data_IF_037056856305
#
_entry.id   IF_037056856305
#
_cell.length_a   1.000
_cell.length_b   1.000
_cell.length_c   1.000
_cell.angle_alpha   90.00
_cell.angle_beta   90.00
_cell.angle_gamma   90.00
#
_symmetry.space_group_name_H-M   'P 1'
#
loop_
_entity.id
_entity.type
_entity.pdbx_description
1 polymer ?
#
# COMPACT_ATOMS: atom_id res chain seq x y z
N UNK A 1 -13.32 -33.07 -29.33
CA UNK A 1 -13.67 -31.77 -29.08
C UNK A 1 -14.74 -31.85 -27.98
N UNK A 2 -14.82 -31.71 -26.76
CA UNK A 2 -15.57 -31.75 -25.79
C UNK A 2 -15.49 -30.65 -25.06
N UNK A 3 -16.26 -29.72 -24.95
CA UNK A 3 -16.54 -28.17 -24.16
C UNK A 3 -17.35 -28.89 -23.60
N UNK A 4 -16.67 -28.94 -21.89
CA UNK A 4 -17.42 -28.66 -20.64
C UNK A 4 -18.23 -27.83 -20.21
N UNK A 5 -19.12 -27.48 -19.82
CA UNK A 5 -19.65 -26.52 -18.88
C UNK A 5 -19.10 -26.39 -17.48
N UNK A 6 -18.23 -25.18 -17.97
CA UNK A 6 -18.35 -24.72 -16.30
C UNK A 6 -19.40 -23.72 -15.89
N UNK A 7 -20.50 -24.40 -14.86
CA UNK A 7 -21.16 -23.75 -14.36
C UNK A 7 -20.94 -23.10 -13.78
N UNK A 8 -21.38 -21.46 -13.94
CA UNK A 8 -21.19 -20.49 -13.03
C UNK A 8 -21.92 -20.69 -11.47
N UNK A 9 -21.14 -21.14 -10.83
CA UNK A 9 -21.57 -21.03 -9.22
C UNK A 9 -21.50 -19.83 -9.31
N UNK A 10 -22.89 -18.29 -9.25
CA UNK A 10 -23.11 -17.00 -8.80
C UNK A 10 -22.87 -16.98 -7.17
N UNK A 11 -21.29 -16.68 -6.91
CA UNK A 11 -20.94 -16.05 -5.15
C UNK A 11 -22.08 -15.27 -5.33
N UNK A 12 -22.65 -15.55 -4.11
CA UNK A 12 -23.55 -13.88 -3.94
C UNK A 12 -22.61 -13.17 -3.56
N UNK A 13 -22.78 -11.50 -4.11
CA UNK A 13 -21.81 -10.62 -3.86
C UNK A 13 -22.08 -10.37 -2.69
N UNK A 14 -20.73 -10.70 -1.95
CA UNK A 14 -20.08 -10.31 -0.72
C UNK A 14 -20.35 -8.65 -0.16
N UNK A 15 -21.34 -8.52 0.19
CA UNK A 15 -21.15 -6.60 0.33
C UNK A 15 -20.49 -6.45 1.25
N UNK A 16 -19.23 -6.09 0.86
CA UNK A 16 -18.46 -5.61 1.79
C UNK A 16 -18.93 -4.21 2.48
N UNK A 17 -19.34 -4.23 3.04
CA UNK A 17 -20.13 -3.08 4.17
C UNK A 17 -18.81 -2.15 4.93
N UNK A 18 -18.71 -0.75 4.12
CA UNK A 18 -17.52 0.12 4.67
C UNK A 18 -18.02 0.75 5.94
N UNK A 19 -17.58 0.68 7.43
CA UNK A 19 -17.68 1.67 8.69
C UNK A 19 -16.51 2.60 8.41
N UNK A 20 -17.23 4.03 8.82
CA UNK A 20 -15.93 4.93 9.46
C UNK A 20 -15.45 5.05 11.02
N UNK A 21 -14.53 4.81 11.06
CA UNK A 21 -13.93 4.78 12.51
C UNK A 21 -12.75 5.97 12.62
N UNK A 22 -13.22 6.42 13.59
CA UNK A 22 -12.19 7.85 13.95
C UNK A 22 -11.02 6.94 14.51
N UNK A 23 -9.52 7.14 14.16
CA UNK A 23 -8.28 6.81 14.69
C UNK A 23 -7.64 8.01 14.73
N UNK A 24 -7.52 8.70 16.03
CA UNK A 24 -6.54 9.90 16.72
C UNK A 24 -7.58 10.87 15.71
N UNK A 25 -7.00 11.56 14.77
CA UNK A 25 -7.61 12.87 14.16
C UNK A 25 -8.18 12.86 12.74
N UNK A 26 -7.97 11.19 12.12
CA UNK A 26 -8.37 10.52 11.30
C UNK A 26 -9.65 9.80 10.83
N UNK A 27 -10.45 10.02 9.91
CA UNK A 27 -11.73 9.35 9.66
C UNK A 27 -11.54 8.16 8.64
N UNK A 28 -11.00 7.05 8.89
CA UNK A 28 -10.61 6.09 8.50
C UNK A 28 -11.43 5.45 7.93
N UNK A 29 -11.80 4.70 6.84
CA UNK A 29 -12.89 3.59 6.17
C UNK A 29 -12.40 2.17 6.68
N UNK A 30 -13.34 1.50 7.45
CA UNK A 30 -12.59 0.42 7.62
C UNK A 30 -13.48 -0.66 6.58
N UNK A 31 -13.57 -2.12 6.21
CA UNK A 31 -13.60 -2.73 5.66
C UNK A 31 -13.30 -4.46 6.05
N UNK A 32 -14.72 -5.57 5.88
CA UNK A 32 -14.34 -6.53 6.72
C UNK A 32 -14.98 -7.18 7.73
N UNK A 33 -14.60 -7.93 8.21
CA UNK A 33 -14.96 -8.42 9.55
C UNK A 33 -13.91 -8.47 10.79
N UNK A 34 -14.73 -9.15 11.91
CA UNK A 34 -13.29 -9.06 13.12
C UNK A 34 -12.90 -10.81 12.76
N UNK A 35 -11.60 -10.92 14.38
CA UNK A 35 -10.77 -12.40 13.75
C UNK A 35 -10.05 -12.46 12.89
N UNK A 36 -10.10 -11.38 11.47
CA UNK A 36 -9.15 -11.61 10.05
C UNK A 36 -7.59 -11.99 10.68
N UNK A 37 -7.54 -13.16 9.93
CA UNK A 37 -5.78 -13.29 9.53
C UNK A 37 -4.86 -12.33 9.07
N UNK A 38 -5.60 -11.81 8.03
CA UNK A 38 -4.76 -10.53 7.67
C UNK A 38 -5.47 -9.18 7.45
N UNK A 39 -4.35 -8.23 8.07
CA UNK A 39 -4.91 -6.88 8.22
C UNK A 39 -3.73 -5.82 7.19
N UNK A 40 -4.85 -5.83 5.85
CA UNK A 40 -4.52 -4.43 5.08
C UNK A 40 -4.98 -3.25 5.28
N UNK A 41 -3.77 -2.41 5.23
CA UNK A 41 -3.55 -1.27 5.10
C UNK A 41 -3.13 -0.17 4.52
N UNK A 42 -3.66 0.67 4.08
CA UNK A 42 -3.56 1.57 2.69
C UNK A 42 -4.09 3.25 3.18
N UNK A 43 -3.16 3.44 2.80
CA UNK A 43 -2.84 5.30 2.75
C UNK A 43 -3.71 5.37 1.50
N UNK A 44 -4.78 6.41 1.52
CA UNK A 44 -5.60 7.20 0.79
C UNK A 44 -5.40 8.18 0.38
N UNK A 45 -5.75 8.85 -0.56
CA UNK A 45 -6.09 10.47 -0.76
C UNK A 45 -7.33 10.96 -0.85
N UNK A 46 -7.98 11.83 -0.70
CA UNK A 46 -9.74 12.29 -0.78
C UNK A 46 -10.41 11.88 -2.04
N UNK A 47 -9.77 11.65 -3.39
CA UNK A 47 -10.20 10.73 -4.74
C UNK A 47 -10.26 9.81 -4.67
N UNK A 48 -9.11 9.22 -3.95
CA UNK A 48 -9.42 7.54 -4.14
C UNK A 48 -10.28 6.46 -2.73
N UNK A 49 -10.41 7.37 -1.15
CA UNK A 49 -11.80 6.90 -0.91
C UNK A 49 -13.19 7.17 -1.61
N UNK A 50 -13.11 7.76 -2.98
CA UNK A 50 -14.43 7.29 -3.51
C UNK A 50 -14.64 6.07 -4.40
N UNK A 51 -13.77 5.62 -5.03
CA UNK A 51 -13.23 4.15 -5.25
C UNK A 51 -13.11 2.96 -4.36
N UNK A 52 -13.10 2.90 -3.31
CA UNK A 52 -12.30 2.51 -2.39
C UNK A 52 -13.36 1.18 -2.33
N UNK A 53 -14.47 1.25 -1.97
CA UNK A 53 -15.43 0.07 -2.17
C UNK A 53 -15.61 -0.89 -3.30
N UNK A 54 -15.00 -0.01 -4.83
CA UNK A 54 -15.05 -0.91 -5.93
C UNK A 54 -13.24 -1.98 -5.79
N UNK A 55 -12.58 -1.49 -5.07
CA UNK A 55 -11.32 -2.03 -4.89
C UNK A 55 -11.49 -2.85 -4.27
N UNK A 56 -11.79 -2.69 -3.18
CA UNK A 56 -12.79 -3.56 -1.70
C UNK A 56 -13.12 -4.59 -2.37
N UNK A 57 -13.81 -4.82 -2.83
CA UNK A 57 -15.01 -5.28 -3.40
C UNK A 57 -14.32 -6.27 -4.86
N UNK A 58 -13.36 -5.97 -5.32
CA UNK A 58 -12.38 -6.60 -6.06
C UNK A 58 -11.16 -7.53 -5.36
N UNK A 59 -10.79 -7.25 -3.83
CA UNK A 59 -9.92 -7.62 -3.36
C UNK A 59 -10.93 -9.10 -2.68
N UNK A 60 -12.33 -8.77 -2.27
CA UNK A 60 -13.23 -9.55 -2.06
C UNK A 60 -13.34 -10.59 -2.31
N UNK A 61 -12.85 -10.90 -3.58
CA UNK A 61 -13.39 -11.80 -4.73
C UNK A 61 -11.92 -13.01 -5.25
N UNK A 62 -11.03 -12.43 -4.12
CA UNK A 62 -10.15 -13.09 -4.27
C UNK A 62 -9.16 -13.72 -2.67
N UNK A 63 -9.29 -12.91 -2.14
CA UNK A 63 -9.18 -12.98 -0.57
C UNK A 63 -10.13 -13.23 0.65
N UNK A 64 -10.16 -13.77 1.12
CA UNK A 64 -11.47 -14.08 3.17
C UNK A 64 -10.28 -13.36 3.95
N UNK A 65 -10.73 -13.46 4.72
CA UNK A 65 -10.67 -13.51 6.63
C UNK A 65 -9.71 -12.30 6.27
N UNK A 66 -10.22 -11.02 5.91
CA UNK A 66 -9.24 -9.91 5.66
C UNK A 66 -10.23 -8.43 6.39
N UNK A 67 -9.47 -7.89 7.05
CA UNK A 67 -9.71 -6.48 7.40
C UNK A 67 -8.87 -5.64 6.53
N UNK A 68 -9.67 -4.15 6.01
CA UNK A 68 -9.25 -3.45 5.37
C UNK A 68 -9.25 -2.09 5.85
N UNK A 69 -8.22 -1.42 6.07
CA UNK A 69 -8.37 0.07 6.36
C UNK A 69 -7.44 0.69 5.67
N UNK A 70 -8.90 1.55 4.72
CA UNK A 70 -8.24 2.90 4.23
C UNK A 70 -7.86 4.07 5.29
N UNK A 71 -6.40 4.73 5.28
CA UNK A 71 -6.13 5.61 6.37
C UNK A 71 -6.06 6.86 5.29
N UNK A 72 -6.72 8.02 5.49
CA UNK A 72 -6.86 9.06 4.80
C UNK A 72 -5.26 10.12 5.17
N UNK A 73 -4.96 10.71 4.01
CA UNK A 73 -3.66 11.69 3.96
C UNK A 73 -4.17 13.23 3.91
N UNK A 74 -3.89 13.67 4.36
CA UNK A 74 -4.13 15.26 4.04
C UNK A 74 -3.14 15.70 3.29
N UNK A 75 -1.66 15.73 3.96
CA UNK A 75 -0.75 16.71 3.24
C UNK A 75 0.01 15.27 2.10
N UNK A 76 -0.11 15.04 1.06
CA UNK A 76 0.25 13.93 0.09
C UNK A 76 1.73 13.92 0.31
N UNK A 77 2.00 14.41 -0.21
CA UNK A 77 3.79 15.10 -0.51
C UNK A 77 4.80 14.95 0.66
N UNK A 78 3.64 15.52 1.88
CA UNK A 78 4.44 15.54 3.14
C UNK A 78 4.80 14.02 3.90
N UNK A 79 3.46 13.67 4.15
CA UNK A 79 3.30 12.54 5.27
C UNK A 79 3.87 11.25 4.61
N UNK A 80 4.20 11.72 3.47
CA UNK A 80 4.40 10.05 2.22
C UNK A 80 5.67 9.79 2.05
N UNK A 81 6.35 10.82 1.70
CA UNK A 81 7.84 11.13 1.38
C UNK A 81 8.92 11.02 2.60
N UNK A 82 9.91 9.82 2.28
CA UNK A 82 11.06 9.49 3.40
C UNK A 82 11.53 10.50 3.39
N UNK A 83 11.77 11.68 2.80
CA UNK A 83 12.70 12.77 3.15
C UNK A 83 12.75 13.63 2.23
N UNK A 84 13.18 15.43 2.49
CA UNK A 84 12.75 16.27 1.66
C UNK A 84 13.46 16.32 0.60
N UNK A 85 12.34 16.62 -0.58
CA UNK A 85 12.82 16.71 -1.82
C UNK A 85 12.24 18.06 -3.05
N UNK A 86 12.70 18.08 -3.72
CA UNK A 86 12.01 19.62 -4.49
C UNK A 86 10.30 19.17 -5.79
N UNK A 87 10.26 19.74 -5.71
CA UNK A 87 9.03 19.34 -6.99
C UNK A 87 9.65 18.90 -8.18
N UNK A 88 9.11 17.43 -8.21
CA UNK A 88 9.43 17.14 -9.76
C UNK A 88 8.21 17.41 -10.64
N UNK A 89 7.17 17.60 -10.09
CA UNK A 89 6.42 18.65 -11.22
C UNK A 89 5.63 19.82 -10.28
N UNK A 90 5.29 20.68 -10.92
CA UNK A 90 4.49 21.83 -10.42
C UNK A 90 5.40 22.86 -9.39
N UNK A 91 4.59 22.98 -8.35
CA UNK A 91 5.21 24.16 -7.04
C UNK A 91 5.58 23.49 -6.02
N UNK A 92 4.96 22.14 -5.39
CA UNK A 92 4.65 21.36 -4.14
C UNK A 92 6.14 20.35 -4.10
N UNK A 93 7.06 20.73 -3.01
CA UNK A 93 7.82 19.81 -2.96
C UNK A 93 7.44 18.61 -1.84
N UNK A 94 8.26 17.63 -1.31
CA UNK A 94 8.34 17.00 -0.80
C UNK A 94 8.52 17.26 0.88
N UNK A 95 7.80 16.96 1.89
CA UNK A 95 8.43 17.38 3.04
C UNK A 95 9.20 16.74 4.22
N UNK A 96 9.01 14.94 3.84
CA UNK A 96 9.54 14.01 4.63
C UNK A 96 9.58 13.52 5.97
N UNK A 97 8.15 13.60 6.07
CA UNK A 97 7.48 13.66 7.07
C UNK A 97 6.82 12.14 7.38
N UNK A 98 7.60 10.98 6.87
CA UNK A 98 7.11 9.74 6.41
C UNK A 98 7.10 9.06 7.56
N UNK A 99 8.31 9.15 8.76
CA UNK A 99 8.87 9.01 9.77
C UNK A 99 7.60 9.08 10.72
N UNK A 100 6.68 10.56 10.83
CA UNK A 100 5.51 10.67 11.53
C UNK A 100 4.16 9.47 11.09
N UNK A 101 4.15 9.42 9.70
CA UNK A 101 2.50 8.88 9.32
C UNK A 101 3.57 7.28 9.46
N UNK A 102 4.25 6.38 9.66
CA UNK A 102 4.85 5.21 10.03
C UNK A 102 4.40 4.77 11.44
N UNK A 103 5.19 6.11 12.42
CA UNK A 103 4.22 5.78 13.97
C UNK A 103 3.12 5.97 14.38
N UNK A 104 2.31 7.00 13.43
CA UNK A 104 0.82 6.39 13.39
C UNK A 104 0.24 5.56 13.34
N UNK A 105 0.81 4.85 11.94
CA UNK A 105 0.35 3.16 11.95
C UNK A 105 0.52 2.45 12.73
N UNK A 106 2.00 2.16 13.46
CA UNK A 106 1.98 1.50 14.72
C UNK A 106 1.62 1.59 16.34
N UNK A 107 1.09 2.97 16.51
CA UNK A 107 1.43 3.16 17.91
C UNK A 107 -0.55 3.33 17.78
N UNK A 108 -1.16 3.93 16.50
CA UNK A 108 -2.62 4.20 16.83
C UNK A 108 -3.57 3.42 16.10
N UNK A 109 -2.66 3.31 14.69
CA UNK A 109 -3.77 2.51 13.39
C UNK A 109 -3.86 1.41 13.92
N UNK A 110 -2.92 0.10 14.02
CA UNK A 110 -2.92 -0.96 14.34
C UNK A 110 -3.36 -1.64 15.55
N UNK A 111 -2.47 -0.88 16.91
CA UNK A 111 -3.68 -1.09 18.22
C UNK A 111 -4.62 -1.44 18.12
N UNK A 112 -5.29 -0.10 17.37
CA UNK A 112 -6.63 0.47 17.95
C UNK A 112 -7.95 -0.81 17.10
N UNK A 113 -7.32 -1.38 15.71
CA UNK A 113 -7.84 -2.24 14.73
C UNK A 113 -7.60 -3.51 15.67
N UNK A 114 -6.83 -4.11 16.05
CA UNK A 114 -6.56 -5.40 16.96
C UNK A 114 -7.22 -5.04 17.79
N UNK A 115 -7.47 -4.43 18.09
CA UNK A 115 -8.25 -4.28 19.64
C UNK A 115 -10.15 -4.86 19.69
N UNK A 116 -10.50 -3.73 18.00
CA UNK A 116 -11.84 -3.47 17.97
C UNK A 116 -12.71 -4.62 17.28
N UNK A 117 -11.16 -4.80 16.38
CA UNK A 117 -11.70 -6.40 15.69
C UNK A 117 -11.33 -7.28 16.09
N UNK A 118 -10.76 -7.55 17.31
CA UNK A 118 -10.19 -8.75 18.17
C UNK A 118 -9.15 -9.43 17.21
N UNK A 119 -8.58 -9.09 16.30
CA UNK A 119 -7.39 -9.34 15.70
C UNK A 119 -6.59 -10.24 16.24
N UNK A 120 -6.05 -11.67 15.79
CA UNK A 120 -4.99 -12.29 16.43
C UNK A 120 -3.79 -11.45 16.50
N UNK A 121 -2.97 -12.43 18.07
CA UNK A 121 -1.62 -11.25 17.31
C UNK A 121 -0.72 -11.52 16.58
N UNK A 122 -0.81 -12.67 16.14
CA UNK A 122 0.05 -12.49 14.75
C UNK A 122 -0.66 -12.63 13.31
N UNK A 123 -1.39 -11.88 13.39
CA UNK A 123 -1.85 -11.01 12.58
C UNK A 123 -1.16 -10.87 11.05
N UNK A 124 -1.69 -11.20 9.97
CA UNK A 124 -0.35 -10.72 8.67
C UNK A 124 -0.49 -9.21 8.77
N UNK A 125 0.04 -8.64 8.88
CA UNK A 125 0.19 -6.79 8.41
C UNK A 125 0.50 -6.50 6.97
N UNK A 126 -0.67 -6.26 5.86
CA UNK A 126 0.08 -5.83 4.73
C UNK A 126 0.12 -4.05 4.82
N UNK A 127 0.80 -3.51 4.00
CA UNK A 127 0.65 -2.14 3.84
C UNK A 127 0.87 -1.88 2.31
N UNK A 128 0.06 -1.21 1.50
CA UNK A 128 0.03 -1.25 0.32
C UNK A 128 -0.43 0.33 0.00
N UNK A 129 -0.93 0.98 -1.15
CA UNK A 129 -0.38 1.97 -1.74
C UNK A 129 0.08 2.07 -3.08
N UNK A 130 -0.78 2.91 -3.72
CA UNK A 130 -0.58 3.71 -5.12
C UNK A 130 0.48 5.02 -4.81
N UNK A 131 1.41 4.56 -5.85
CA UNK A 131 2.52 5.71 -6.37
C UNK A 131 3.09 5.85 -5.27
N UNK A 132 3.18 7.27 -4.80
CA UNK A 132 3.74 7.80 -3.40
C UNK A 132 3.30 6.88 -2.25
N UNK A 133 2.23 6.37 -2.23
CA UNK A 133 2.05 5.70 -0.82
C UNK A 133 1.86 4.30 -1.30
N UNK A 134 2.59 3.44 -2.35
CA UNK A 134 3.37 2.73 -2.58
C UNK A 134 5.19 2.82 -2.28
N UNK A 135 5.43 4.06 -2.45
CA UNK A 135 6.96 4.43 -1.80
C UNK A 135 6.70 4.47 -0.82
N UNK A 136 5.68 4.68 -0.08
CA UNK A 136 5.97 5.21 1.20
C UNK A 136 5.96 3.56 1.98
N UNK A 137 4.99 2.53 1.32
CA UNK A 137 5.06 1.06 1.91
C UNK A 137 6.04 0.54 2.04
N UNK A 138 6.95 0.71 0.60
CA UNK A 138 8.11 0.32 0.57
C UNK A 138 9.30 0.32 1.59
N UNK A 139 9.43 2.08 1.45
CA UNK A 139 10.54 2.28 2.18
C UNK A 139 9.83 2.11 4.07
N UNK A 140 8.43 2.38 4.42
CA UNK A 140 8.59 1.44 5.66
C UNK A 140 8.76 0.53 6.02
N UNK A 141 8.73 0.00 5.09
CA UNK A 141 9.16 -1.80 5.38
C UNK A 141 10.69 -1.80 5.70
N UNK A 142 11.41 -1.08 5.23
CA UNK A 142 13.19 -0.75 5.50
C UNK A 142 13.51 -0.50 6.99
N UNK A 143 11.91 0.01 7.83
CA UNK A 143 12.31 0.77 9.26
C UNK A 143 11.72 -0.27 10.09
N UNK A 144 10.87 -0.77 10.15
CA UNK A 144 10.40 -2.32 10.75
C UNK A 144 10.03 -3.61 9.75
N UNK A 145 10.21 -4.74 11.26
CA UNK A 145 9.82 -5.90 10.32
C UNK A 145 8.46 -6.45 10.58
N UNK A 146 7.76 -5.26 11.03
CA UNK A 146 6.22 -5.56 11.40
C UNK A 146 5.18 -6.10 9.98
N UNK A 147 5.61 -5.50 8.79
CA UNK A 147 4.80 -5.24 8.06
C UNK A 147 5.17 -7.26 6.97
N UNK A 148 4.47 -7.95 7.00
CA UNK A 148 4.24 -9.37 6.69
C UNK A 148 4.55 -9.18 5.03
N UNK A 149 3.37 -8.48 4.76
CA UNK A 149 3.75 -8.07 2.83
C UNK A 149 3.78 -6.46 2.64
N UNK A 150 4.25 -5.81 1.60
CA UNK A 150 3.75 -4.95 0.96
C UNK A 150 3.36 -5.45 -0.36
N UNK A 151 2.15 -4.14 -0.82
CA UNK A 151 1.33 -4.00 -1.72
C UNK A 151 1.71 -2.68 -2.43
N UNK A 152 2.78 -2.07 -3.40
CA UNK A 152 3.25 -1.41 -4.23
C UNK A 152 2.81 -1.31 -5.23
N UNK A 153 1.34 -0.44 -5.85
CA UNK A 153 0.79 -0.42 -6.89
C UNK A 153 1.57 0.99 -7.41
N UNK A 154 2.06 0.59 -8.43
CA UNK A 154 2.80 2.05 -9.05
C UNK A 154 3.35 2.96 -8.48
N UNK A 155 4.48 2.42 -7.96
CA UNK A 155 5.28 3.44 -6.76
C UNK A 155 5.93 4.12 -6.89
N UNK A 156 5.87 5.20 -6.46
CA UNK A 156 7.31 6.69 -6.55
C UNK A 156 8.73 6.15 -7.07
N UNK A 157 9.03 4.58 -6.88
CA UNK A 157 10.67 4.76 -6.98
C UNK A 157 11.38 5.70 -7.73
N UNK A 158 10.64 6.75 -8.43
CA UNK A 158 11.54 7.19 -9.22
C UNK A 158 12.14 8.78 -8.32
N UNK A 159 11.32 8.91 -6.99
CA UNK A 159 11.60 9.70 -5.80
C UNK A 159 13.25 9.86 -5.95
N UNK A 160 13.28 11.31 -5.16
CA UNK A 160 14.80 11.72 -5.62
C UNK A 160 15.91 10.80 -4.44
N UNK A 161 16.95 10.40 -4.90
CA UNK A 161 17.71 9.29 -3.72
C UNK A 161 17.13 8.21 -3.73
N UNK A 162 16.06 7.69 -3.83
CA UNK A 162 15.11 5.99 -3.41
C UNK A 162 16.01 4.89 -4.08
N UNK A 163 16.57 4.85 -5.40
CA UNK A 163 17.41 3.83 -5.43
C UNK A 163 18.75 3.80 -4.49
N UNK A 164 19.13 4.64 -4.47
CA UNK A 164 20.39 4.87 -3.50
C UNK A 164 20.24 3.99 -2.31
N UNK A 165 19.36 4.63 -1.90
CA UNK A 165 18.62 4.59 -0.63
C UNK A 165 18.40 2.78 -0.02
N UNK A 166 17.77 1.77 -0.71
CA UNK A 166 17.45 1.03 -1.24
C UNK A 166 18.46 0.02 -1.51
N UNK A 167 19.62 0.41 -2.26
CA UNK A 167 20.86 -0.48 -1.86
C UNK A 167 21.09 -0.78 -0.84
N UNK A 168 20.76 0.23 0.17
CA UNK A 168 21.87 0.17 1.37
C UNK A 168 20.59 -0.39 3.05
N UNK A 169 19.66 -0.08 2.35
CA UNK A 169 18.62 -0.44 3.52
C UNK A 169 17.67 -1.87 3.24
N UNK A 170 17.93 -2.72 3.70
CA UNK A 170 16.75 -3.98 3.26
C UNK A 170 15.71 -3.71 3.72
N UNK A 171 14.93 -4.07 2.43
CA UNK A 171 13.20 -4.36 2.95
C UNK A 171 13.05 -5.46 3.60
N UNK A 172 12.38 -5.52 4.72
CA UNK A 172 11.95 -6.46 5.72
C UNK A 172 10.85 -7.33 5.54
N UNK A 173 9.87 -7.35 4.60
CA UNK A 173 8.66 -7.59 4.30
C UNK A 173 9.11 -9.14 3.15
N UNK A 174 8.18 -9.99 3.98
CA UNK A 174 8.53 -11.00 3.00
C UNK A 174 8.16 -11.55 2.25
N UNK A 175 6.82 -10.62 1.44
CA UNK A 175 6.14 -10.70 0.24
C UNK A 175 5.95 -9.28 -0.41
N UNK A 176 6.15 -9.22 -1.28
CA UNK A 176 6.29 -7.81 -2.53
C UNK A 176 5.43 -8.10 -3.54
N UNK A 177 4.30 -7.48 -3.54
CA UNK A 177 3.67 -6.87 -4.85
C UNK A 177 4.18 -5.39 -5.40
N UNK A 178 4.37 -5.92 -6.61
CA UNK A 178 4.78 -4.49 -7.48
C UNK A 178 3.53 -4.74 -8.62
N UNK A 179 3.63 -3.15 -9.19
CA UNK A 179 2.97 -3.04 -10.54
C UNK A 179 3.37 -2.08 -11.20
N UNK A 180 3.19 -1.81 -12.50
CA UNK A 180 3.60 -0.64 -13.03
C UNK A 180 2.28 -0.73 -14.55
N UNK A 181 1.73 0.64 -14.65
CA UNK A 181 1.32 0.70 -15.84
C UNK A 181 1.72 0.69 -16.99
N UNK A 182 1.07 0.29 -17.80
CA UNK A 182 1.92 -0.19 -19.43
C UNK A 182 2.05 1.53 -19.78
N UNK A 183 2.27 2.98 -19.62
CA UNK A 183 2.33 3.99 -19.97
C UNK A 183 3.02 4.68 -19.03
N UNK A 184 3.41 4.48 -18.00
CA UNK A 184 3.92 5.42 -16.92
C UNK A 184 5.22 5.85 -17.41
N UNK A 185 5.95 5.09 -17.39
CA UNK A 185 7.36 5.38 -18.52
C UNK A 185 7.56 6.09 -19.26
N UNK A 186 6.28 6.36 -19.83
CA UNK A 186 6.59 7.20 -21.30
C UNK A 186 5.83 8.48 -20.97
N UNK A 187 6.11 8.96 -19.61
CA UNK A 187 5.63 10.54 -19.42
C UNK A 187 6.61 11.10 -20.29
N UNK A 188 6.51 12.49 -20.14
CA UNK A 188 6.92 13.50 -20.26
C UNK A 188 8.48 14.25 -19.58
N UNK A 189 7.92 13.67 -18.52
CA UNK A 189 8.68 14.44 -17.52
C UNK A 189 9.60 13.10 -17.13
N UNK A 190 11.17 13.43 -17.43
CA UNK A 190 12.40 12.52 -17.34
C UNK A 190 12.80 11.99 -15.93
N UNK A 191 12.15 12.17 -15.19
CA UNK A 191 12.82 11.84 -13.79
C UNK A 191 11.57 10.76 -13.39
N UNK A 192 10.25 11.13 -13.69
CA UNK A 192 8.95 10.25 -13.36
C UNK A 192 9.20 9.14 -14.34
N UNK A 193 9.93 8.97 -15.84
CA UNK A 193 10.07 8.32 -16.94
C UNK A 193 10.87 6.71 -16.32
N UNK A 194 11.52 7.64 -15.36
CA UNK A 194 12.53 6.50 -14.73
C UNK A 194 12.17 5.35 -14.23
N UNK A 195 10.47 5.90 -13.50
CA UNK A 195 10.10 4.59 -13.13
C UNK A 195 9.91 3.23 -13.38
N UNK A 196 9.91 2.93 -14.87
CA UNK A 196 9.92 1.80 -15.52
C UNK A 196 11.38 0.83 -15.31
N UNK A 197 12.65 1.63 -15.52
CA UNK A 197 13.58 1.08 -14.75
C UNK A 197 14.56 0.84 -13.67
N UNK A 198 13.45 1.76 -12.77
CA UNK A 198 13.74 1.48 -11.28
C UNK A 198 13.26 0.68 -10.35
N UNK A 199 11.84 0.15 -11.49
CA UNK A 199 10.92 -0.70 -11.11
C UNK A 199 11.78 -2.41 -11.21
N UNK A 200 11.74 -2.41 -12.74
CA UNK A 200 12.88 -3.39 -12.87
C UNK A 200 13.75 -3.79 -12.34
N UNK A 201 14.59 -3.02 -12.07
CA UNK A 201 15.69 -2.80 -10.87
C UNK A 201 15.78 -3.83 -9.98
N UNK A 202 14.21 -2.84 -8.97
CA UNK A 202 13.98 -2.99 -7.70
C UNK A 202 13.69 -4.60 -7.82
N UNK A 203 12.62 -4.70 -8.49
CA UNK A 203 12.22 -6.38 -8.44
C UNK A 203 13.25 -7.29 -8.98
N UNK A 204 14.49 -7.04 -9.47
CA UNK A 204 15.62 -7.68 -9.75
C UNK A 204 16.52 -8.09 -8.80
N UNK A 205 16.59 -7.04 -7.66
CA UNK A 205 17.44 -6.95 -6.79
C UNK A 205 16.53 -7.67 -5.44
N UNK A 206 14.97 -7.50 -5.25
CA UNK A 206 14.84 -8.44 -4.31
C UNK A 206 14.17 -9.89 -4.71
N UNK A 207 14.42 -10.17 -6.13
CA UNK A 207 14.40 -11.37 -6.46
C UNK A 207 15.49 -12.08 -5.99
N UNK A 208 16.69 -11.84 -6.37
CA UNK A 208 18.27 -12.07 -5.88
C UNK A 208 18.28 -12.26 -4.74
N UNK A 209 17.48 -11.64 -3.72
CA UNK A 209 17.50 -11.50 -2.10
C UNK A 209 16.69 -12.73 -1.69
N UNK A 210 15.51 -13.09 -2.81
CA UNK A 210 14.71 -14.34 -2.38
C UNK A 210 13.48 -13.85 -1.80
N UNK A 211 13.03 -12.36 -1.89
CA UNK A 211 12.07 -12.07 -1.46
C UNK A 211 10.54 -12.61 -2.30
N UNK A 212 9.55 -12.72 -2.03
CA UNK A 212 8.84 -13.45 -2.95
C UNK A 212 7.77 -12.32 -2.95
#
# INVERSE_FOLDING_TARGET
>A
VAILGLSKFFREDVAVTAQTMQIGSRPCRIYGEAHAEYLLLQMTGEHELQSMDSEVAAIAQSAHHFLFAAIPVESWNDALSPWEAPAVWGTQGFGGNAMDTLRFLIEQVIPTLKRQFHLPENVKIILGGYSLAGLFALWASTQTDLFYGVAAASPSVWFPGWMEFEQQHLIQAQHIYLSLGDKEERTKNAVMAAVGDNIRTLHSQLTARGVD
#
